data_IF_892997774542
#
_entry.id   IF_892997774542
#
_cell.length_a   1.000
_cell.length_b   1.000
_cell.length_c   1.000
_cell.angle_alpha   90.00
_cell.angle_beta   90.00
_cell.angle_gamma   90.00
#
_symmetry.space_group_name_H-M   'P 1'
#
loop_
_entity.id
_entity.type
_entity.pdbx_description
1 polymer ?
#
# COMPACT_ATOMS: atom_id res chain seq x y z
N UNK A 1 -15.33 8.42 -62.17
CA UNK A 1 -15.34 9.55 -61.56
C UNK A 1 -15.73 9.42 -60.26
N UNK A 2 -15.43 9.11 -59.44
CA UNK A 2 -13.87 10.41 -59.18
C UNK A 2 -14.71 12.04 -58.76
N UNK A 3 -14.54 12.53 -57.28
CA UNK A 3 -13.89 12.46 -56.17
C UNK A 3 -14.33 13.63 -55.54
N UNK A 4 -13.87 13.75 -54.29
CA UNK A 4 -13.18 14.77 -53.61
C UNK A 4 -14.47 15.11 -52.53
N UNK A 5 -14.51 15.95 -51.24
CA UNK A 5 -13.15 16.44 -50.46
C UNK A 5 -14.06 16.72 -49.42
N UNK A 6 -14.41 15.84 -48.16
CA UNK A 6 -13.12 16.35 -46.99
C UNK A 6 -13.44 17.60 -46.49
N UNK A 7 -14.02 17.92 -45.25
CA UNK A 7 -13.34 18.86 -44.03
C UNK A 7 -14.38 19.58 -43.53
N UNK A 8 -14.09 20.37 -42.27
CA UNK A 8 -13.62 19.72 -41.27
C UNK A 8 -14.76 20.06 -39.68
N UNK A 9 -14.44 19.69 -38.28
CA UNK A 9 -14.34 19.97 -37.02
C UNK A 9 -15.80 21.04 -36.62
N UNK A 10 -16.10 20.55 -35.84
CA UNK A 10 -16.46 21.01 -34.50
C UNK A 10 -17.48 19.59 -33.86
N UNK A 11 -17.49 19.10 -32.61
CA UNK A 11 -16.48 19.46 -31.48
C UNK A 11 -15.33 18.15 -30.67
N UNK A 12 -14.35 18.01 -30.28
CA UNK A 12 -13.73 17.20 -29.31
C UNK A 12 -14.64 17.56 -27.83
N UNK A 13 -15.21 16.55 -27.49
CA UNK A 13 -15.49 16.64 -25.99
C UNK A 13 -14.71 15.74 -25.26
N UNK A 14 -13.70 16.18 -24.00
CA UNK A 14 -13.00 15.76 -23.42
C UNK A 14 -11.99 15.31 -23.38
N UNK A 15 -10.66 15.57 -23.80
CA UNK A 15 -10.06 15.85 -22.76
C UNK A 15 -9.85 15.96 -21.61
N UNK A 16 -9.07 14.61 -21.88
CA UNK A 16 -8.31 14.52 -20.33
C UNK A 16 -9.08 14.77 -18.89
N UNK A 17 -10.14 14.11 -18.08
CA UNK A 17 -11.01 14.35 -17.65
C UNK A 17 -9.94 13.21 -16.72
N UNK A 18 -9.56 12.88 -15.75
CA UNK A 18 -8.65 11.96 -14.68
C UNK A 18 -7.52 11.28 -15.20
N UNK A 19 -6.32 12.21 -15.27
CA UNK A 19 -5.06 11.18 -15.00
C UNK A 19 -4.13 12.22 -14.55
N UNK A 20 -4.75 12.43 -13.05
CA UNK A 20 -3.64 13.19 -12.07
C UNK A 20 -2.20 12.64 -11.68
N UNK A 21 -1.42 12.74 -12.67
CA UNK A 21 0.11 12.83 -12.03
C UNK A 21 0.62 13.00 -10.85
N UNK A 22 0.77 11.76 -10.17
CA UNK A 22 1.73 11.78 -8.72
C UNK A 22 1.71 10.54 -8.62
N UNK A 23 3.59 10.01 -8.59
CA UNK A 23 4.20 8.65 -8.66
C UNK A 23 4.36 8.34 -7.13
N UNK A 24 3.03 7.56 -6.90
CA UNK A 24 3.69 6.56 -6.31
C UNK A 24 2.40 5.20 -6.55
N UNK A 25 2.85 4.62 -7.10
CA UNK A 25 2.20 3.40 -7.25
C UNK A 25 2.19 2.37 -5.78
N UNK A 26 0.86 3.23 -5.23
CA UNK A 26 0.45 2.23 -4.29
C UNK A 26 -0.31 0.98 -5.01
N UNK A 27 0.60 -0.10 -5.26
CA UNK A 27 0.00 -1.06 -5.44
C UNK A 27 -0.93 -1.75 -4.67
N UNK A 28 -2.29 -1.60 -4.79
CA UNK A 28 -3.69 -1.65 -4.16
C UNK A 28 -3.45 -3.11 -3.00
N UNK A 29 -3.39 -1.79 -2.06
CA UNK A 29 -2.82 -3.10 -0.92
C UNK A 29 -4.25 -4.22 -0.53
N UNK A 30 -3.80 -5.50 -1.41
CA UNK A 30 -4.49 -6.00 -1.68
C UNK A 30 -5.29 -6.03 -0.03
N UNK A 31 -6.94 -6.16 0.17
CA UNK A 31 -7.47 -5.82 1.40
C UNK A 31 -7.36 -7.23 2.11
N UNK A 32 -7.11 -7.60 3.63
CA UNK A 32 -7.00 -8.74 4.45
C UNK A 32 -8.14 -9.59 3.98
N UNK A 33 -9.39 -9.03 3.49
CA UNK A 33 -10.40 -10.07 3.80
C UNK A 33 -10.18 -10.89 2.20
N UNK A 34 -9.53 -10.07 0.68
CA UNK A 34 -8.98 -10.30 -0.37
C UNK A 34 -7.98 -11.26 -0.47
N UNK A 35 -7.15 -11.19 0.57
CA UNK A 35 -5.91 -11.77 0.50
C UNK A 35 -6.41 -13.63 1.04
N UNK A 36 -7.33 -13.48 2.32
CA UNK A 36 -7.68 -14.72 2.54
C UNK A 36 -8.46 -15.19 2.01
N UNK A 37 -9.33 -14.93 1.21
CA UNK A 37 -10.14 -15.43 0.05
C UNK A 37 -9.36 -15.76 -1.16
N UNK A 38 -8.34 -15.50 -1.93
CA UNK A 38 -7.65 -15.73 -3.32
C UNK A 38 -6.93 -17.07 -2.20
N UNK A 39 -6.35 -17.32 -0.88
CA UNK A 39 -5.52 -18.33 0.11
C UNK A 39 -6.45 -19.58 0.03
N UNK A 40 -7.64 -19.52 0.13
CA UNK A 40 -8.86 -20.17 0.76
C UNK A 40 -8.73 -20.65 1.94
N UNK A 41 -8.57 -19.55 2.95
CA UNK A 41 -8.33 -19.23 4.48
C UNK A 41 -9.95 -18.76 4.84
N UNK A 42 -10.80 -18.58 4.04
CA UNK A 42 -12.19 -18.11 3.89
C UNK A 42 -12.79 -18.06 2.62
N UNK A 43 -14.08 -18.54 2.78
CA UNK A 43 -15.12 -18.52 2.03
C UNK A 43 -15.78 -17.04 1.91
N UNK A 44 -16.01 -16.37 0.49
CA UNK A 44 -16.97 -15.27 0.64
C UNK A 44 -18.55 -15.31 1.47
N UNK A 45 -19.15 -16.39 1.53
CA UNK A 45 -19.89 -16.45 3.20
C UNK A 45 -19.09 -15.70 4.14
N UNK A 46 -17.83 -16.43 4.80
CA UNK A 46 -17.39 -15.78 6.39
C UNK A 46 -16.99 -14.71 5.60
N UNK A 47 -16.91 -13.71 4.82
CA UNK A 47 -16.18 -12.54 4.53
C UNK A 47 -17.25 -11.94 4.74
N UNK A 48 -18.51 -11.86 4.30
CA UNK A 48 -19.41 -11.04 4.48
C UNK A 48 -19.99 -11.21 5.64
N UNK A 49 -20.31 -12.34 6.66
CA UNK A 49 -20.69 -12.34 7.86
C UNK A 49 -19.75 -11.41 8.88
N UNK A 50 -18.48 -11.59 9.00
CA UNK A 50 -17.34 -10.90 9.29
C UNK A 50 -17.80 -9.32 9.09
N UNK A 51 -17.71 -8.71 7.74
CA UNK A 51 -18.19 -7.59 7.50
C UNK A 51 -19.06 -6.71 8.18
N UNK A 52 -20.38 -7.43 7.74
CA UNK A 52 -21.62 -7.07 8.63
C UNK A 52 -21.37 -6.69 10.41
N UNK A 53 -20.65 -7.91 10.78
CA UNK A 53 -20.10 -7.74 12.20
C UNK A 53 -19.17 -6.37 12.49
N UNK A 54 -18.00 -6.05 11.25
CA UNK A 54 -17.85 -5.02 11.47
C UNK A 54 -18.58 -3.54 11.11
N UNK A 55 -19.77 -3.89 10.61
CA UNK A 55 -20.79 -2.82 10.19
C UNK A 55 -20.84 -2.03 11.58
N UNK A 56 -21.48 -3.44 12.27
CA UNK A 56 -22.62 -3.33 13.38
C UNK A 56 -21.83 -2.82 14.84
N UNK A 57 -20.58 -3.57 15.07
CA UNK A 57 -19.95 -3.16 16.23
C UNK A 57 -18.61 -3.01 15.97
N UNK A 58 -17.89 -2.21 14.81
CA UNK A 58 -16.90 -1.77 14.92
C UNK A 58 -15.49 -2.48 14.50
N UNK A 59 -14.43 -2.25 14.64
CA UNK A 59 -13.35 -2.96 14.91
C UNK A 59 -12.38 -3.46 13.96
N UNK A 60 -11.28 -4.22 14.42
CA UNK A 60 -10.45 -5.30 12.83
C UNK A 60 -11.30 -6.05 12.24
N UNK A 61 -11.23 -6.05 10.87
CA UNK A 61 -11.56 -7.44 10.37
C UNK A 61 -10.84 -8.71 10.89
N UNK A 62 -9.94 -8.60 11.13
CA UNK A 62 -9.45 -10.10 11.27
C UNK A 62 -9.56 -10.71 12.67
N UNK A 63 -9.68 -9.65 13.64
CA UNK A 63 -9.86 -9.98 15.00
C UNK A 63 -11.45 -10.57 15.10
N UNK A 64 -12.03 -10.23 14.23
CA UNK A 64 -13.54 -10.26 13.92
C UNK A 64 -13.91 -11.90 13.58
N UNK A 65 -12.93 -12.14 12.70
CA UNK A 65 -12.70 -13.03 11.88
C UNK A 65 -12.05 -14.39 12.27
N UNK A 66 -10.94 -14.13 13.78
CA UNK A 66 -10.32 -15.24 14.64
C UNK A 66 -11.96 -15.19 15.69
N UNK A 67 -12.12 -14.19 15.76
CA UNK A 67 -13.36 -14.16 17.43
C UNK A 67 -14.64 -15.31 16.64
N UNK A 68 -14.97 -15.29 15.12
CA UNK A 68 -15.87 -16.28 14.23
C UNK A 68 -15.12 -17.57 14.24
N UNK A 69 -14.06 -18.11 14.71
CA UNK A 69 -12.94 -19.16 14.88
C UNK A 69 -12.54 -19.73 13.27
N UNK A 70 -12.94 -18.73 11.90
CA UNK A 70 -12.36 -18.72 10.45
C UNK A 70 -11.30 -18.74 10.42
N UNK A 71 -10.61 -17.81 11.21
CA UNK A 71 -9.19 -18.23 10.95
C UNK A 71 -8.26 -17.70 12.55
N UNK A 72 -7.06 -18.57 12.30
CA UNK A 72 -6.27 -18.85 13.31
C UNK A 72 -5.27 -16.80 13.44
N UNK A 73 -5.10 -16.55 14.57
CA UNK A 73 -4.54 -15.71 14.38
C UNK A 73 -3.17 -15.86 13.73
N UNK A 74 -2.45 -17.03 13.88
CA UNK A 74 -0.99 -16.92 13.00
C UNK A 74 -1.32 -16.38 11.22
N UNK A 75 -2.53 -17.19 11.09
CA UNK A 75 -2.78 -17.02 9.22
C UNK A 75 -2.78 -15.62 9.20
N UNK A 76 -3.58 -14.67 10.52
CA UNK A 76 -3.65 -13.05 9.96
C UNK A 76 -2.64 -12.61 10.12
N UNK A 77 -1.79 -13.05 10.88
CA UNK A 77 0.06 -12.13 11.38
C UNK A 77 0.18 -12.60 9.71
N UNK A 78 0.89 -13.31 8.93
CA UNK A 78 1.03 -13.79 8.14
C UNK A 78 0.60 -13.61 6.89
N UNK A 79 -0.52 -13.36 6.59
CA UNK A 79 -1.42 -12.60 5.76
C UNK A 79 -1.10 -11.01 5.68
N UNK A 80 -0.84 -10.78 6.90
CA UNK A 80 -0.76 -8.85 6.91
C UNK A 80 1.19 -8.84 7.26
N UNK A 81 1.84 -9.89 6.87
CA UNK A 81 3.31 -9.58 6.71
C UNK A 81 3.02 -9.46 5.44
N UNK A 82 2.44 -10.55 4.35
CA UNK A 82 2.59 -10.15 3.02
C UNK A 82 1.42 -9.21 2.40
N UNK A 83 0.78 -8.56 2.80
CA UNK A 83 -0.10 -7.65 2.29
C UNK A 83 1.08 -6.22 2.84
N UNK A 84 1.66 -6.30 3.82
CA UNK A 84 3.09 -5.30 4.48
C UNK A 84 4.22 -5.69 2.73
N UNK A 85 3.56 -4.74 1.65
CA UNK A 85 4.64 -4.43 0.99
C UNK A 85 6.19 -4.41 1.09
N UNK A 86 6.86 -4.46 2.12
CA UNK A 86 7.78 -4.06 2.89
C UNK A 86 9.33 -4.85 3.12
N UNK A 87 9.84 -4.96 2.14
CA UNK A 87 11.42 -5.57 2.07
C UNK A 87 11.74 -5.79 3.33
N UNK A 88 12.11 -6.80 4.28
CA UNK A 88 12.98 -6.56 5.66
C UNK A 88 13.90 -6.51 4.65
N UNK A 89 15.03 -5.77 5.45
CA UNK A 89 16.50 -5.17 4.83
C UNK A 89 17.44 -4.81 6.55
N UNK A 90 18.60 -5.68 6.14
CA UNK A 90 19.44 -5.59 7.34
C UNK A 90 20.44 -4.90 7.44
N UNK A 91 20.15 -3.49 8.03
CA UNK A 91 21.15 -2.39 7.89
C UNK A 91 22.31 -2.62 8.31
N UNK A 92 22.71 -3.45 9.45
CA UNK A 92 23.90 -3.71 9.31
C UNK A 92 25.15 -4.11 8.28
N UNK A 93 24.68 -4.83 7.11
CA UNK A 93 25.86 -5.58 6.79
C UNK A 93 25.17 -4.12 5.27
N UNK A 94 24.98 -3.34 5.16
CA UNK A 94 24.81 -2.45 4.25
C UNK A 94 25.83 -1.58 3.90
N UNK A 95 26.39 -0.77 3.29
CA UNK A 95 27.23 0.52 3.02
C UNK A 95 26.34 1.66 2.86
N UNK A 96 25.86 2.88 3.20
CA UNK A 96 24.99 3.60 2.96
C UNK A 96 25.98 5.31 2.83
N UNK A 97 25.44 5.57 1.86
CA UNK A 97 26.26 6.45 1.11
C UNK A 97 26.14 8.04 1.99
N UNK A 98 26.54 8.99 2.39
CA UNK A 98 26.82 9.80 3.86
C UNK A 98 25.59 11.04 3.10
N UNK A 99 25.74 10.99 1.89
CA UNK A 99 24.64 12.40 1.13
C UNK A 99 23.47 11.90 1.67
N UNK A 100 23.15 10.66 1.60
CA UNK A 100 21.75 10.10 2.21
C UNK A 100 21.38 10.21 2.78
N UNK A 101 22.16 10.13 4.11
CA UNK A 101 22.24 10.39 5.61
C UNK A 101 21.37 11.88 5.49
N UNK A 102 21.99 12.48 5.10
CA UNK A 102 21.52 14.28 4.89
C UNK A 102 20.14 14.12 4.39
N UNK A 103 19.20 13.47 3.82
CA UNK A 103 18.35 13.38 3.16
C UNK A 103 16.96 13.59 4.37
N UNK A 104 16.99 13.07 5.59
CA UNK A 104 16.08 12.65 6.55
C UNK A 104 17.07 13.25 7.35
N UNK A 105 16.46 14.39 8.31
CA UNK A 105 16.20 15.32 9.42
C UNK A 105 16.59 14.02 10.61
N UNK A 106 17.81 14.57 11.42
CA UNK A 106 17.57 13.31 12.70
C UNK A 106 16.64 13.22 13.95
N UNK A 107 16.29 14.30 13.66
CA UNK A 107 15.07 14.20 14.39
C UNK A 107 13.79 13.37 14.25
N UNK A 108 13.67 13.24 12.95
CA UNK A 108 12.35 12.63 12.05
C UNK A 108 12.99 10.87 12.53
N UNK A 109 13.98 11.40 11.93
CA UNK A 109 15.12 9.55 11.94
C UNK A 109 14.81 8.82 13.15
N UNK A 110 15.16 9.48 14.23
CA UNK A 110 14.98 8.88 15.46
C UNK A 110 13.80 8.43 16.33
N UNK A 111 12.63 9.66 15.72
CA UNK A 111 11.56 9.48 16.13
C UNK A 111 10.70 8.44 15.20
N UNK A 112 10.72 8.20 14.66
CA UNK A 112 10.51 7.13 13.70
C UNK A 112 11.10 5.96 13.65
N UNK A 113 12.28 5.74 13.64
CA UNK A 113 13.13 4.75 13.89
C UNK A 113 13.34 4.57 12.49
N UNK A 114 13.69 5.59 11.58
CA UNK A 114 13.35 5.69 10.53
C UNK A 114 14.89 5.71 9.78
N UNK A 115 15.56 4.75 8.69
CA UNK A 115 16.53 4.93 8.62
C UNK A 115 16.38 4.95 6.37
N UNK A 116 16.81 6.17 5.99
CA UNK A 116 17.39 6.75 4.67
C UNK A 116 18.44 5.22 3.84
N UNK A 117 18.05 4.95 3.19
CA UNK A 117 18.95 3.74 2.35
C UNK A 117 19.26 3.81 0.91
N UNK A 118 18.57 4.40 0.09
CA UNK A 118 18.61 4.62 -1.30
C UNK A 118 17.54 5.53 -2.23
N UNK A 119 18.62 5.85 -2.83
CA UNK A 119 17.71 7.29 -4.00
C UNK A 119 17.73 6.63 -5.00
N UNK A 120 16.75 5.67 -6.11
CA UNK A 120 16.91 5.63 -7.62
C UNK A 120 15.88 5.90 -7.97
N UNK A 121 15.14 6.55 -9.10
CA UNK A 121 14.28 7.40 -9.80
C UNK A 121 13.47 7.98 -9.46
N UNK A 122 14.00 8.97 -8.30
CA UNK A 122 13.45 10.11 -7.73
C UNK A 122 12.86 9.28 -6.60
N UNK A 123 12.83 8.10 -6.34
CA UNK A 123 11.99 7.55 -4.94
C UNK A 123 12.95 7.15 -3.88
N UNK A 124 12.74 7.55 -2.99
CA UNK A 124 13.66 7.03 -1.49
C UNK A 124 13.08 6.20 -1.29
N UNK A 125 14.27 4.97 -0.46
CA UNK A 125 13.46 3.64 0.08
C UNK A 125 14.12 4.01 1.33
N UNK A 126 13.32 3.77 2.52
CA UNK A 126 13.61 3.79 3.82
C UNK A 126 13.02 2.74 4.64
N UNK A 127 14.50 2.24 5.30
CA UNK A 127 14.05 1.24 6.58
C UNK A 127 12.73 2.05 7.45
N UNK A 128 12.29 1.38 7.91
CA UNK A 128 11.89 2.21 9.49
C UNK A 128 11.55 0.46 10.17
N UNK A 129 11.18 1.21 11.54
CA UNK A 129 10.80 -0.22 12.25
C UNK A 129 9.33 -0.84 12.72
N UNK A 130 8.36 0.38 12.27
CA UNK A 130 7.27 0.08 12.06
C UNK A 130 6.80 0.79 10.50
N UNK A 131 6.79 -0.31 9.26
CA UNK A 131 6.61 0.78 8.40
C UNK A 131 4.95 1.40 8.08
N UNK A 132 3.83 0.61 8.88
CA UNK A 132 2.80 0.43 9.08
C UNK A 132 2.46 1.94 9.70
N UNK A 133 3.50 2.27 10.31
CA UNK A 133 3.24 4.45 10.94
C UNK A 133 2.83 4.52 9.79
N UNK A 134 1.46 5.57 10.02
CA UNK A 134 0.80 6.18 8.70
C UNK A 134 1.28 7.92 8.92
N UNK A 135 1.51 8.29 10.64
CA UNK A 135 2.33 9.30 10.97
C UNK A 135 3.58 9.87 10.23
N UNK A 136 4.12 8.48 10.50
CA UNK A 136 5.63 8.73 9.68
C UNK A 136 5.72 8.72 8.15
N UNK A 137 4.67 8.04 7.59
CA UNK A 137 4.55 8.57 6.11
C UNK A 137 4.04 10.23 5.38
N UNK A 138 3.39 10.64 6.68
CA UNK A 138 2.62 11.88 6.45
C UNK A 138 3.87 12.95 6.77
N UNK A 139 4.88 12.81 7.87
CA UNK A 139 6.12 13.37 8.27
C UNK A 139 7.16 13.45 7.46
N UNK A 140 7.63 12.34 6.79
CA UNK A 140 8.84 11.84 6.31
C UNK A 140 8.78 12.35 4.48
#
# INVERSE_FOLDING_TARGET
MNSFNNDPNKKKRSVLANTVHHGVRVGTVEKLGQILLKEGQITQSQLNEALEIQKKHGGRLGRILISLGYVEDETIADCLRRQSAYALVKISERQIDEKIIDILPYNLAKEYMAVPLEVSDGSLMIAMADPTNRYALEDI
#
